data_IF_429592313423
#
_entry.id   IF_429592313423
#
_cell.length_a   1.000
_cell.length_b   1.000
_cell.length_c   1.000
_cell.angle_alpha   90.00
_cell.angle_beta   90.00
_cell.angle_gamma   90.00
#
_symmetry.space_group_name_H-M   'P 1'
#
loop_
_entity.id
_entity.type
_entity.pdbx_description
1 polymer ?
#
# COMPACT_ATOMS: atom_id res chain seq x y z
N UNK A 1 28.43 17.98 -5.70
CA UNK A 1 29.07 17.61 -4.63
C UNK A 1 28.72 16.62 -3.89
N UNK A 2 27.68 17.34 -2.59
CA UNK A 2 26.49 16.63 -2.01
C UNK A 2 26.37 14.83 -2.15
N UNK A 3 25.60 14.73 -3.25
CA UNK A 3 25.15 13.34 -3.98
C UNK A 3 26.38 12.81 -4.96
N UNK A 4 27.08 13.20 -5.30
CA UNK A 4 28.72 12.76 -5.49
C UNK A 4 29.37 12.13 -5.07
N UNK A 5 29.45 12.30 -3.13
CA UNK A 5 29.76 11.85 -2.53
C UNK A 5 29.23 10.77 -1.74
N UNK A 6 27.77 11.23 -1.83
CA UNK A 6 27.01 9.97 -1.40
C UNK A 6 26.69 8.32 -1.92
N UNK A 7 27.44 9.44 -3.41
CA UNK A 7 26.64 7.89 -4.52
C UNK A 7 28.19 7.10 -4.26
N UNK A 8 28.99 7.88 -4.37
CA UNK A 8 30.32 7.14 -3.94
C UNK A 8 30.42 6.68 -2.35
N UNK A 9 29.50 6.98 -1.66
CA UNK A 9 29.40 6.19 -0.16
C UNK A 9 29.13 5.01 -0.25
N UNK A 10 27.52 4.75 -0.95
CA UNK A 10 26.94 3.63 -1.62
C UNK A 10 27.43 2.43 -2.31
N UNK A 11 28.58 2.74 -3.07
CA UNK A 11 29.88 1.79 -3.61
C UNK A 11 30.82 1.73 -3.25
N UNK A 12 31.20 2.13 -2.08
CA UNK A 12 31.98 2.09 -0.92
C UNK A 12 31.47 0.80 0.11
N UNK A 13 30.37 1.22 0.73
CA UNK A 13 29.40 0.53 1.18
C UNK A 13 28.93 -1.19 0.57
N UNK A 14 29.17 -1.58 -0.82
CA UNK A 14 29.13 -2.27 -1.66
C UNK A 14 30.61 -2.94 -1.86
N UNK A 15 31.79 -2.98 -1.02
CA UNK A 15 32.90 -3.03 -1.23
C UNK A 15 33.78 -2.68 -2.47
N UNK A 16 33.35 -1.94 -3.32
CA UNK A 16 33.88 -1.03 -4.23
C UNK A 16 35.31 -0.06 -3.28
N UNK A 17 36.60 0.14 -3.73
CA UNK A 17 37.78 0.59 -2.96
C UNK A 17 37.31 2.86 -3.76
N UNK A 18 37.77 3.20 -2.59
CA UNK A 18 37.40 4.33 -2.32
C UNK A 18 37.20 5.46 -3.50
N UNK A 19 38.62 5.20 -4.10
CA UNK A 19 39.18 5.92 -5.76
C UNK A 19 38.60 5.15 -6.35
N UNK A 20 38.20 4.35 -6.86
CA UNK A 20 37.15 3.44 -7.89
C UNK A 20 35.99 4.26 -7.53
N UNK A 21 35.13 3.90 -6.28
CA UNK A 21 33.99 4.59 -6.07
C UNK A 21 33.95 6.23 -6.33
N UNK A 22 34.32 6.95 -5.82
CA UNK A 22 34.85 8.49 -6.50
C UNK A 22 34.78 8.47 -7.46
N UNK A 23 35.63 7.72 -8.44
CA UNK A 23 35.32 7.74 -9.92
C UNK A 23 34.81 7.45 -10.59
N UNK A 24 33.40 6.04 -10.38
CA UNK A 24 32.39 6.11 -10.84
C UNK A 24 31.47 6.91 -10.31
N UNK A 25 31.02 7.50 -9.30
CA UNK A 25 30.23 8.60 -9.15
C UNK A 25 30.57 9.67 -9.91
N UNK A 26 31.81 10.43 -9.79
CA UNK A 26 31.99 11.38 -10.57
C UNK A 26 31.48 11.27 -11.83
N UNK A 27 31.59 9.65 -12.61
CA UNK A 27 31.58 9.56 -13.98
C UNK A 27 29.71 9.46 -14.60
N UNK A 28 29.02 9.04 -13.14
CA UNK A 28 28.02 8.86 -13.30
C UNK A 28 26.98 10.61 -13.22
N UNK A 29 27.98 10.98 -12.78
CA UNK A 29 27.06 12.43 -11.94
C UNK A 29 27.15 13.57 -13.18
N UNK A 30 27.99 13.16 -14.28
CA UNK A 30 28.42 13.93 -15.52
C UNK A 30 26.93 14.33 -16.15
N UNK A 31 25.91 12.93 -16.38
CA UNK A 31 24.68 13.33 -16.83
C UNK A 31 23.64 13.19 -15.80
N UNK A 32 22.74 14.53 -15.90
CA UNK A 32 21.89 14.40 -14.83
C UNK A 32 20.72 13.64 -14.89
N UNK A 33 20.50 12.71 -15.79
CA UNK A 33 19.73 11.46 -16.32
C UNK A 33 19.95 10.31 -16.04
N UNK A 34 21.26 10.19 -16.21
CA UNK A 34 22.24 9.06 -15.44
C UNK A 34 21.79 9.11 -13.62
N UNK A 35 22.12 10.47 -13.22
CA UNK A 35 22.57 10.57 -11.99
C UNK A 35 21.43 10.47 -11.03
N UNK A 36 19.92 10.66 -11.28
CA UNK A 36 19.28 10.73 -10.63
C UNK A 36 18.47 9.14 -11.15
N UNK A 37 18.79 8.51 -11.99
CA UNK A 37 18.26 6.98 -11.91
C UNK A 37 19.20 6.27 -11.62
N UNK A 38 20.21 6.52 -11.03
CA UNK A 38 21.12 5.33 -10.44
C UNK A 38 20.71 5.65 -8.53
N UNK A 39 20.76 6.99 -8.27
CA UNK A 39 20.29 7.44 -7.16
C UNK A 39 18.62 7.04 -6.70
N UNK A 40 17.82 7.01 -7.40
CA UNK A 40 16.31 6.29 -7.50
C UNK A 40 16.44 4.79 -7.49
N UNK A 41 17.41 4.22 -8.12
CA UNK A 41 17.48 2.29 -7.60
C UNK A 41 18.56 2.45 -6.54
N UNK A 42 18.98 2.84 -6.03
CA UNK A 42 20.64 2.64 -5.38
C UNK A 42 19.70 3.05 -3.94
N UNK A 43 18.86 4.22 -3.80
CA UNK A 43 18.56 4.70 -2.57
C UNK A 43 17.11 4.04 -2.31
N UNK A 44 15.84 4.47 -3.14
CA UNK A 44 14.92 3.92 -3.17
C UNK A 44 14.42 2.45 -3.56
N UNK A 45 15.70 1.71 -4.09
CA UNK A 45 15.21 0.70 -4.28
C UNK A 45 14.04 0.27 -5.95
N UNK A 46 13.80 1.46 -6.50
CA UNK A 46 13.04 1.43 -7.43
C UNK A 46 14.05 1.85 -8.87
N UNK A 47 13.22 0.83 -9.68
CA UNK A 47 13.71 0.53 -11.14
C UNK A 47 12.49 1.73 -12.06
N UNK A 48 13.17 3.19 -12.48
CA UNK A 48 12.39 4.32 -13.27
C UNK A 48 11.75 3.68 -14.35
N UNK A 49 12.68 3.26 -15.00
CA UNK A 49 12.26 2.54 -16.29
C UNK A 49 10.96 1.34 -16.50
N UNK A 50 10.73 0.53 -14.94
CA UNK A 50 9.67 -0.63 -14.71
C UNK A 50 8.83 0.17 -13.51
N UNK A 51 8.30 0.97 -13.69
CA UNK A 51 7.38 1.56 -13.23
C UNK A 51 5.66 0.96 -13.82
N UNK A 52 5.27 0.62 -12.21
CA UNK A 52 3.89 -0.23 -12.49
C UNK A 52 2.68 0.92 -12.72
N UNK A 53 2.12 0.92 -14.14
CA UNK A 53 1.06 1.61 -14.85
C UNK A 53 -0.08 2.30 -13.47
N UNK A 54 0.53 3.78 -13.24
CA UNK A 54 -0.44 4.66 -12.99
C UNK A 54 -2.56 3.94 -13.20
N UNK A 55 -2.55 4.05 -13.97
CA UNK A 55 -3.46 3.95 -14.68
C UNK A 55 -4.39 2.73 -14.42
N UNK A 56 -3.47 1.53 -14.37
CA UNK A 56 -4.04 0.04 -14.30
C UNK A 56 -3.84 0.15 -12.24
N UNK A 57 -3.26 1.07 -11.62
CA UNK A 57 -3.28 0.97 -10.23
C UNK A 57 -4.31 1.47 -9.57
N UNK A 58 -4.84 3.06 -10.70
CA UNK A 58 -6.25 3.34 -10.26
C UNK A 58 -7.42 2.70 -10.34
N UNK A 59 -7.41 1.82 -11.79
CA UNK A 59 -8.70 1.10 -12.16
C UNK A 59 -9.13 0.26 -11.21
N UNK A 60 -7.64 -0.94 -10.79
CA UNK A 60 -7.79 -1.94 -10.17
C UNK A 60 -8.15 -1.82 -8.77
N UNK A 61 -7.56 -0.52 -8.34
CA UNK A 61 -8.02 -0.34 -6.96
C UNK A 61 -9.38 0.32 -7.02
N UNK A 62 -9.71 1.03 -7.47
CA UNK A 62 -11.22 1.82 -7.96
C UNK A 62 -12.31 0.76 -8.04
N UNK A 63 -12.21 -0.67 -9.09
CA UNK A 63 -13.15 -1.67 -9.03
C UNK A 63 -13.35 -2.36 -7.94
N UNK A 64 -11.77 -2.38 -7.24
CA UNK A 64 -11.72 -3.38 -5.88
C UNK A 64 -12.33 -2.87 -4.81
N UNK A 65 -12.42 -1.38 -4.55
CA UNK A 65 -13.26 -0.82 -3.52
C UNK A 65 -14.74 -0.81 -3.80
N UNK A 66 -14.98 -0.47 -5.15
CA UNK A 66 -16.44 -0.91 -5.31
C UNK A 66 -17.32 -2.47 -5.22
N UNK A 67 -16.46 -3.23 -5.69
CA UNK A 67 -16.62 -4.49 -5.00
C UNK A 67 -16.65 -4.96 -3.92
N UNK A 68 -15.94 -4.78 -2.81
CA UNK A 68 -16.09 -4.51 -1.83
C UNK A 68 -17.12 -3.72 -1.03
N UNK A 69 -17.21 -2.97 -1.53
CA UNK A 69 -18.15 -1.86 -0.69
C UNK A 69 -19.60 -1.96 -1.10
N UNK A 70 -19.38 -3.16 -2.10
CA UNK A 70 -21.01 -3.26 -3.05
C UNK A 70 -21.28 -4.44 -1.74
N UNK A 71 -20.75 -5.11 -1.26
CA UNK A 71 -21.03 -6.43 -0.42
C UNK A 71 -22.11 -5.70 0.96
N UNK A 72 -21.93 -5.52 1.46
CA UNK A 72 -22.34 -4.75 2.63
C UNK A 72 -23.39 -3.45 2.38
N UNK A 73 -23.07 -3.33 1.10
CA UNK A 73 -24.35 -2.33 0.92
C UNK A 73 -25.47 -2.87 0.51
N UNK A 74 -25.53 -3.97 -0.37
CA UNK A 74 -26.68 -4.85 -1.11
C UNK A 74 -27.90 -5.10 -0.19
N UNK A 75 -27.93 -5.25 1.10
CA UNK A 75 -28.97 -5.82 1.75
C UNK A 75 -29.76 -4.50 1.51
N UNK A 76 -28.72 -3.16 2.39
CA UNK A 76 -29.70 -1.98 1.98
C UNK A 76 -30.61 -1.54 0.98
N UNK A 77 -29.60 -1.29 -0.41
CA UNK A 77 -30.36 -1.23 -1.86
C UNK A 77 -31.56 -2.69 -1.88
N UNK A 78 -31.77 -3.54 -1.26
CA UNK A 78 -32.59 -4.65 -1.08
C UNK A 78 -33.91 -3.86 0.10
N UNK A 79 -33.36 -2.84 0.98
CA UNK A 79 -34.75 -2.63 1.42
C UNK A 79 -34.56 -3.63 3.10
N UNK A 80 -33.53 -3.34 2.98
CA UNK A 80 -32.93 -3.92 4.59
C UNK A 80 -33.26 -2.72 5.55
N UNK A 81 -33.99 -2.70 6.57
CA UNK A 81 -33.75 -1.93 7.30
C UNK A 81 -33.30 -2.20 8.93
N UNK A 82 -32.57 -3.62 8.99
CA UNK A 82 -31.98 -3.95 10.29
C UNK A 82 -30.23 -3.52 9.42
N UNK A 83 -29.63 -3.26 10.81
CA UNK A 83 -27.98 -3.36 10.27
C UNK A 83 -27.51 -4.68 10.55
N UNK A 84 -28.15 -5.69 10.91
CA UNK A 84 -27.67 -6.97 11.35
C UNK A 84 -27.00 -7.43 9.83
N UNK A 85 -27.49 -8.01 9.08
CA UNK A 85 -27.61 -8.66 8.10
C UNK A 85 -26.11 -7.74 7.08
N UNK A 86 -26.70 -6.51 6.61
CA UNK A 86 -25.05 -5.54 6.72
C UNK A 86 -23.41 -6.13 7.30
N UNK A 87 -24.17 -6.00 8.46
CA UNK A 87 -23.00 -5.94 9.26
C UNK A 87 -22.08 -7.36 9.04
N UNK A 88 -22.99 -8.40 9.13
CA UNK A 88 -22.78 -9.94 8.67
C UNK A 88 -21.70 -10.22 7.52
N UNK A 89 -22.37 -9.28 6.86
CA UNK A 89 -21.66 -9.41 4.99
C UNK A 89 -20.42 -8.80 5.35
N UNK A 90 -20.10 -7.76 5.93
CA UNK A 90 -19.24 -6.92 5.97
C UNK A 90 -17.90 -7.39 6.50
N UNK A 91 -18.50 -8.44 7.78
CA UNK A 91 -17.26 -9.12 8.45
C UNK A 91 -16.77 -10.23 7.97
N UNK A 92 -17.53 -10.98 7.41
CA UNK A 92 -17.10 -12.21 6.06
C UNK A 92 -16.20 -11.70 5.27
N UNK A 93 -16.82 -10.20 4.55
CA UNK A 93 -15.92 -9.51 3.22
C UNK A 93 -15.01 -9.45 4.05
N UNK A 94 -14.38 -8.83 5.19
CA UNK A 94 -13.04 -8.39 5.63
C UNK A 94 -12.45 -9.58 5.57
N UNK A 95 -12.62 -10.40 6.37
CA UNK A 95 -12.19 -11.90 6.63
C UNK A 95 -11.16 -12.44 5.56
N UNK A 96 -12.68 -12.49 4.97
CA UNK A 96 -12.30 -13.57 3.35
C UNK A 96 -11.37 -12.87 2.52
N UNK A 97 -11.67 -10.94 2.38
CA UNK A 97 -10.33 -10.37 1.83
C UNK A 97 -8.77 -10.52 2.57
N UNK A 98 -8.79 -10.66 3.78
CA UNK A 98 -7.94 -10.60 4.75
C UNK A 98 -6.69 -12.28 4.40
N UNK A 99 -7.90 -13.08 4.39
CA UNK A 99 -7.51 -14.64 4.01
C UNK A 99 -6.91 -14.17 2.39
N UNK A 100 -7.43 -13.61 1.53
CA UNK A 100 -7.17 -13.66 0.40
C UNK A 100 -5.56 -12.68 0.18
N UNK A 101 -5.51 -12.01 0.98
CA UNK A 101 -4.32 -11.15 1.00
C UNK A 101 -2.56 -12.13 1.55
N UNK A 102 -3.64 -12.89 2.42
CA UNK A 102 -2.49 -14.04 2.91
C UNK A 102 -1.58 -15.00 2.05
N UNK A 103 -2.28 -15.08 0.76
CA UNK A 103 -1.71 -15.79 -0.62
C UNK A 103 -0.58 -15.08 -0.96
N UNK A 104 -0.32 -13.85 -0.66
CA UNK A 104 0.81 -12.89 -1.43
C UNK A 104 1.60 -12.50 -0.26
N UNK A 105 1.42 -12.74 1.11
CA UNK A 105 2.37 -12.41 2.07
C UNK A 105 2.63 -12.82 2.85
N UNK A 106 2.90 -14.46 2.94
CA UNK A 106 3.18 -15.58 3.52
C UNK A 106 2.81 -15.64 5.10
N UNK A 107 1.79 -15.56 5.28
CA UNK A 107 1.49 -15.62 6.27
C UNK A 107 0.30 -16.33 6.40
N UNK A 108 -0.31 -16.62 7.76
CA UNK A 108 -1.14 -18.00 8.00
C UNK A 108 -2.99 -16.73 7.96
N UNK A 109 -3.58 -17.82 6.97
CA UNK A 109 -5.05 -17.26 6.35
C UNK A 109 -5.81 -16.70 7.79
N UNK A 110 -5.72 -17.39 9.19
CA UNK A 110 -6.28 -17.00 10.06
C UNK A 110 -5.60 -15.72 10.70
N UNK A 111 -4.36 -15.55 10.84
CA UNK A 111 -3.97 -14.32 11.43
C UNK A 111 -4.16 -12.93 10.35
N UNK A 112 -4.09 -13.56 9.16
CA UNK A 112 -4.34 -12.30 8.04
C UNK A 112 -5.83 -11.91 7.83
N UNK A 113 -6.63 -13.07 8.14
CA UNK A 113 -8.31 -12.86 8.12
C UNK A 113 -9.04 -11.94 9.45
N UNK A 114 -8.09 -12.44 10.53
CA UNK A 114 -8.53 -11.97 12.07
C UNK A 114 -8.33 -10.49 11.80
N UNK A 115 -6.55 -10.25 11.64
CA UNK A 115 -6.22 -8.84 11.25
C UNK A 115 -7.05 -7.89 10.71
N UNK A 116 -7.45 -8.47 9.78
CA UNK A 116 -8.30 -7.66 8.48
C UNK A 116 -10.03 -6.76 9.61
N UNK A 117 -10.42 -8.46 9.93
CA UNK A 117 -11.35 -8.04 10.34
C UNK A 117 -11.95 -6.95 11.78
N UNK A 118 -10.51 -6.98 12.17
CA UNK A 118 -10.51 -6.73 13.32
C UNK A 118 -9.97 -4.49 13.31
N UNK A 119 -9.28 -4.71 12.08
CA UNK A 119 -8.88 -3.29 11.67
C UNK A 119 -10.10 -2.69 11.21
N UNK A 120 -10.91 -3.66 10.23
CA UNK A 120 -12.09 -3.00 9.86
C UNK A 120 -12.98 -2.43 10.75
N UNK A 121 -13.31 -3.87 11.65
CA UNK A 121 -14.37 -3.63 12.95
C UNK A 121 -13.94 -2.26 13.72
N UNK A 122 -13.01 -1.60 14.02
CA UNK A 122 -12.38 -0.76 14.82
C UNK A 122 -12.77 0.55 13.91
N UNK A 123 -12.30 0.37 12.37
CA UNK A 123 -12.62 1.68 11.98
C UNK A 123 -13.87 1.96 11.79
N UNK A 124 -14.82 0.85 11.22
CA UNK A 124 -16.54 1.31 11.46
C UNK A 124 -17.09 1.30 12.92
N UNK A 125 -16.37 0.99 14.07
CA UNK A 125 -16.45 1.42 15.63
C UNK A 125 -16.19 2.98 15.79
N UNK A 126 -15.11 3.15 15.47
CA UNK A 126 -14.80 4.98 15.12
C UNK A 126 -15.29 5.61 14.09
N UNK A 127 -15.76 5.19 13.26
CA UNK A 127 -16.66 5.95 12.53
C UNK A 127 -18.19 5.90 13.61
N UNK A 128 -18.40 5.28 13.30
CA UNK A 128 -19.80 5.42 14.40
C UNK A 128 -19.73 6.04 15.80
N UNK A 129 -19.04 6.12 16.29
CA UNK A 129 -18.46 6.82 17.57
C UNK A 129 -18.45 8.32 16.96
N UNK A 130 -17.89 8.55 16.56
CA UNK A 130 -17.59 10.44 15.86
C UNK A 130 -19.27 10.41 15.42
N UNK A 131 -19.76 9.28 14.52
CA UNK A 131 -21.51 10.19 13.91
C UNK A 131 -22.85 10.07 15.31
N UNK A 132 -22.18 9.54 16.50
CA UNK A 132 -22.75 9.41 17.55
C UNK A 132 -22.79 10.82 18.08
N UNK A 133 -21.19 11.36 18.37
CA UNK A 133 -21.22 12.06 18.71
C UNK A 133 -21.49 13.88 18.52
N UNK A 134 -21.38 13.69 16.79
CA UNK A 134 -21.68 14.62 16.13
C UNK A 134 -23.29 15.17 16.31
N UNK A 135 -24.74 13.84 16.62
CA UNK A 135 -25.76 14.12 16.70
C UNK A 135 -26.03 14.11 15.04
N UNK A 136 -25.39 12.87 14.73
CA UNK A 136 -26.23 12.26 13.06
C UNK A 136 -27.16 11.09 14.07
N UNK A 137 -26.97 11.02 14.70
CA UNK A 137 -28.08 9.91 15.49
C UNK A 137 -29.15 10.57 15.25
N UNK A 138 -29.93 9.43 14.53
CA UNK A 138 -31.36 9.57 14.24
C UNK A 138 -32.27 9.69 15.76
#
# INVERSE_FOLDING_TARGET
>A
EAEEAELAGIYRARGVDDATAREVARQLSRDPETAWRVHAREELGVDPDDLPSPWTAAGSSFAAFVAGAAVPLTPFLLGATSLLVPLLLAMVALFAAGVLVSRFTNRTALYSGTRQLLLGSAAAAVTYAIGSLVGVGV
#
